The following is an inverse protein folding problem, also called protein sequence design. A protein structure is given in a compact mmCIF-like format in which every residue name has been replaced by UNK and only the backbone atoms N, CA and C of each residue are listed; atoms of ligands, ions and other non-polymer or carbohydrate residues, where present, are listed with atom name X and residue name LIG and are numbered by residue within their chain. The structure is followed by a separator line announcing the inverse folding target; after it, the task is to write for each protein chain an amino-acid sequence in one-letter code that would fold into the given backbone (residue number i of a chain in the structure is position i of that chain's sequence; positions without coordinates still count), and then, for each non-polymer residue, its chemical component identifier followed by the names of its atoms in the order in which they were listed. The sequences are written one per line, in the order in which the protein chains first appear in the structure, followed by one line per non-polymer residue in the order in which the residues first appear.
data_IF_993442083201
#
_entry.id   IF_993442083201
#
_cell.length_a   1.000
_cell.length_b   1.000
_cell.length_c   1.000
_cell.angle_alpha   90.00
_cell.angle_beta   90.00
_cell.angle_gamma   90.00
#
_symmetry.space_group_name_H-M   'P 1'
#
loop_
_entity.id
_entity.type
_entity.pdbx_description
1 polymer ?
#
# COMPACT_ATOMS: atom_id res chain seq x y z
N UNK A 1 -13.78 13.35 -7.35
CA UNK A 1 -14.84 14.50 -6.25
C UNK A 1 -14.46 13.12 -5.05
N UNK A 2 -14.49 13.60 -4.20
CA UNK A 2 -14.93 13.06 -2.73
C UNK A 2 -16.36 12.31 -2.18
N UNK A 3 -16.24 11.36 -1.84
CA UNK A 3 -17.56 10.71 -1.27
C UNK A 3 -17.70 11.27 0.14
N UNK A 4 -18.72 11.58 1.12
CA UNK A 4 -19.49 11.84 2.25
C UNK A 4 -20.59 11.05 2.46
N UNK A 5 -20.50 10.85 3.47
CA UNK A 5 -21.76 10.14 4.37
C UNK A 5 -21.55 11.06 5.71
N UNK A 6 -23.26 11.33 5.55
CA UNK A 6 -23.42 12.27 6.57
C UNK A 6 -24.61 11.27 7.61
N UNK A 7 -23.93 11.42 8.77
CA UNK A 7 -24.65 10.44 9.94
C UNK A 7 -25.16 11.32 11.24
N UNK A 8 -26.26 11.51 11.36
CA UNK A 8 -26.85 12.59 12.07
C UNK A 8 -29.04 12.41 12.34
N UNK A 9 -29.24 12.18 13.85
CA UNK A 9 -30.66 11.69 14.06
C UNK A 9 -31.72 12.49 13.78
N UNK A 10 -30.76 14.58 13.66
CA UNK A 10 -31.90 15.01 13.46
C UNK A 10 -32.24 15.59 11.95
N UNK A 11 -33.63 15.14 11.35
CA UNK A 11 -33.32 15.83 9.92
C UNK A 11 -33.71 16.57 10.14
N UNK A 12 -33.79 17.96 10.78
CA UNK A 12 -33.59 19.16 10.06
C UNK A 12 -32.47 19.91 10.20
N UNK A 13 -31.32 19.29 11.27
CA UNK A 13 -29.64 19.39 11.28
C UNK A 13 -29.09 18.85 10.01
N UNK A 14 -29.94 17.45 9.62
CA UNK A 14 -29.36 16.95 8.79
C UNK A 14 -29.21 17.60 7.12
N UNK A 15 -30.56 17.66 6.98
CA UNK A 15 -30.88 18.27 5.27
C UNK A 15 -30.38 19.47 5.83
N UNK A 16 -30.65 20.53 6.81
CA UNK A 16 -29.54 22.23 6.99
C UNK A 16 -27.95 21.76 6.46
N UNK A 17 -27.48 20.82 6.84
CA UNK A 17 -26.04 20.49 6.59
C UNK A 17 -25.88 20.26 5.06
N UNK A 18 -26.63 19.62 4.42
CA UNK A 18 -27.23 18.84 2.75
C UNK A 18 -27.23 20.18 2.24
N UNK A 19 -28.04 21.32 2.42
CA UNK A 19 -28.64 22.28 1.74
C UNK A 19 -27.26 23.25 2.06
N UNK A 20 -26.54 23.21 3.14
CA UNK A 20 -25.70 24.93 3.38
C UNK A 20 -24.22 24.67 3.18
N UNK A 21 -23.74 23.27 3.07
CA UNK A 21 -22.63 23.07 2.70
C UNK A 21 -22.13 23.01 1.37
N UNK A 22 -20.79 23.95 0.61
CA UNK A 22 -21.31 23.66 -0.31
C UNK A 22 -19.67 23.00 -1.31
N UNK A 23 -20.40 21.53 -1.33
CA UNK A 23 -20.42 20.38 -1.58
C UNK A 23 -19.17 20.35 -2.66
N UNK A 24 -19.23 21.05 -3.79
CA UNK A 24 -18.87 21.28 -5.28
C UNK A 24 -17.27 21.80 -4.92
N UNK A 25 -17.73 23.09 -4.44
CA UNK A 25 -16.64 23.75 -3.92
C UNK A 25 -15.46 23.12 -3.08
N UNK A 26 -15.78 22.26 -2.33
CA UNK A 26 -14.62 21.31 -1.43
C UNK A 26 -14.21 20.25 -2.30
N UNK A 27 -14.51 20.14 -3.76
CA UNK A 27 -14.54 18.50 -4.10
C UNK A 27 -14.97 17.39 -3.85
N UNK A 28 -15.88 17.77 -3.13
CA UNK A 28 -16.62 17.00 -2.57
C UNK A 28 -18.44 16.44 -2.66
N UNK A 29 -18.81 15.32 -2.29
CA UNK A 29 -20.47 14.93 -2.77
C UNK A 29 -20.81 14.09 -1.44
N UNK A 30 -22.20 14.24 -1.28
CA UNK A 30 -23.48 13.24 -0.32
C UNK A 30 -23.12 12.09 -0.77
N UNK A 31 -23.37 10.59 -0.54
CA UNK A 31 -22.76 9.49 -0.90
C UNK A 31 -24.32 8.56 -0.54
N UNK A 32 -24.14 9.15 0.90
CA UNK A 32 -25.59 9.11 1.74
C UNK A 32 -25.67 9.75 3.07
N UNK A 33 -26.89 9.31 3.46
CA UNK A 33 -27.63 10.05 4.62
C UNK A 33 -27.69 8.31 5.67
N UNK A 34 -27.62 9.18 7.15
CA UNK A 34 -28.01 7.81 7.96
C UNK A 34 -28.62 8.38 9.70
N UNK A 35 -29.36 8.05 9.74
CA UNK A 35 -30.06 8.43 11.21
C UNK A 35 -29.03 7.85 12.53
N UNK A 36 -28.28 7.24 12.49
CA UNK A 36 -27.66 6.73 13.83
C UNK A 36 -26.49 5.95 13.25
N UNK A 37 -25.87 5.30 14.43
CA UNK A 37 -24.77 4.95 13.92
C UNK A 37 -24.87 3.24 13.65
N UNK A 38 -25.72 2.48 13.80
CA UNK A 38 -25.85 0.99 12.96
C UNK A 38 -26.13 1.33 11.23
N UNK A 39 -27.10 2.26 10.66
CA UNK A 39 -27.09 2.81 9.89
C UNK A 39 -26.25 3.10 9.18
N UNK A 40 -25.35 4.44 9.83
CA UNK A 40 -24.34 4.70 9.19
C UNK A 40 -23.03 3.44 8.90
N UNK A 41 -22.93 2.69 9.92
CA UNK A 41 -22.03 1.86 9.62
C UNK A 41 -22.16 0.93 8.98
N UNK A 42 -23.31 0.14 8.37
CA UNK A 42 -23.94 -0.32 7.60
C UNK A 42 -23.63 0.40 5.83
N UNK A 43 -23.71 1.61 5.82
CA UNK A 43 -23.34 2.41 4.31
C UNK A 43 -21.99 2.62 4.69
N UNK A 44 -21.21 2.90 5.58
CA UNK A 44 -19.69 2.65 5.42
C UNK A 44 -19.57 1.71 4.74
N UNK A 45 -19.50 -0.15 5.27
CA UNK A 45 -19.15 -1.28 4.61
C UNK A 45 -19.93 -1.02 3.01
N UNK A 46 -21.04 -0.51 2.72
CA UNK A 46 -21.60 -0.78 1.49
C UNK A 46 -21.21 0.20 0.68
N UNK A 47 -20.77 1.22 1.02
CA UNK A 47 -20.46 2.67 -0.27
C UNK A 47 -19.36 2.76 0.04
N UNK A 48 -18.37 2.65 0.90
CA UNK A 48 -17.23 2.91 1.18
C UNK A 48 -16.56 4.20 1.19
N UNK A 49 -17.22 5.03 1.75
CA UNK A 49 -16.72 6.75 1.64
C UNK A 49 -15.42 6.86 2.15
N UNK A 50 -15.52 8.02 1.26
CA UNK A 50 -14.05 9.00 1.95
C UNK A 50 -14.01 9.48 2.92
N UNK A 51 -15.51 10.56 3.14
CA UNK A 51 -15.47 10.71 4.55
C UNK A 51 -16.34 10.73 5.38
N UNK A 52 -16.81 10.34 6.34
CA UNK A 52 -17.81 10.50 7.19
C UNK A 52 -17.99 11.29 8.21
N UNK A 53 -19.08 12.23 7.87
CA UNK A 53 -19.59 13.43 8.78
C UNK A 53 -20.28 12.91 9.59
N UNK A 54 -20.25 12.95 11.17
CA UNK A 54 -20.69 12.23 12.43
C UNK A 54 -21.53 13.31 13.31
N UNK A 55 -22.75 13.36 14.19
CA UNK A 55 -22.88 13.75 15.05
C UNK A 55 -22.56 12.72 16.40
N UNK A 56 -21.71 13.48 17.37
CA UNK A 56 -21.47 12.26 18.81
C UNK A 56 -22.67 11.80 19.21
N UNK A 57 -23.99 12.58 19.65
CA UNK A 57 -24.87 11.82 20.37
C UNK A 57 -26.36 11.38 19.87
N UNK A 58 -26.16 10.16 19.19
CA UNK A 58 -27.43 9.67 18.72
C UNK A 58 -28.11 8.69 19.18
N UNK A 59 -29.09 8.25 19.11
CA UNK A 59 -29.83 7.08 19.42
C UNK A 59 -29.02 5.47 18.95
N UNK A 60 -29.78 4.75 19.58
CA UNK A 60 -29.18 3.18 19.44
C UNK A 60 -27.49 2.71 19.49
N UNK A 61 -26.52 3.45 18.44
CA UNK A 61 -25.26 3.64 18.96
C UNK A 61 -24.75 5.25 18.39
N UNK A 62 -23.45 6.04 19.11
CA UNK A 62 -23.04 7.12 19.25
C UNK A 62 -22.22 7.29 18.25
N UNK A 63 -21.89 8.32 17.49
CA UNK A 63 -21.04 8.63 16.15
C UNK A 63 -19.54 8.12 16.88
N UNK A 64 -19.45 8.02 17.72
CA UNK A 64 -17.98 7.51 18.35
C UNK A 64 -17.67 5.93 18.01
N UNK A 65 -18.94 4.95 18.69
CA UNK A 65 -18.73 3.68 18.62
C UNK A 65 -19.09 3.38 17.06
N UNK A 66 -19.85 3.99 16.44
CA UNK A 66 -19.70 3.59 14.83
C UNK A 66 -18.15 3.58 14.67
N UNK A 67 -17.58 4.87 14.67
CA UNK A 67 -15.75 5.50 14.11
C UNK A 67 -14.91 3.98 14.81
N UNK A 68 -15.40 4.18 15.65
CA UNK A 68 -14.35 2.59 16.73
C UNK A 68 -14.22 1.38 15.98
N UNK A 69 -15.79 0.87 15.54
CA UNK A 69 -16.15 -0.35 15.03
C UNK A 69 -15.77 -0.05 13.64
N UNK A 70 -15.83 0.58 12.83
CA UNK A 70 -15.38 0.99 11.29
C UNK A 70 -13.79 0.81 10.81
N UNK A 71 -13.39 2.02 11.50
CA UNK A 71 -11.98 2.76 11.52
C UNK A 71 -11.19 1.41 11.66
N UNK A 72 -11.18 0.56 12.05
CA UNK A 72 -10.18 -0.41 11.75
C UNK A 72 -10.18 -1.45 10.52
N UNK A 73 -11.26 -1.59 9.74
CA UNK A 73 -11.70 -2.09 8.85
C UNK A 73 -11.74 -1.15 7.80
N UNK A 74 -12.25 -0.17 7.50
CA UNK A 74 -12.46 0.70 6.45
C UNK A 74 -11.82 2.01 6.62
N UNK A 75 -11.19 2.50 5.11
CA UNK A 75 -10.45 3.95 5.71
C UNK A 75 -10.95 4.94 5.52
N UNK A 76 -11.47 5.98 5.93
CA UNK A 76 -12.01 7.16 5.50
C UNK A 76 -11.54 8.09 6.76
N UNK A 77 -11.76 9.38 6.27
CA UNK A 77 -11.61 10.77 6.98
C UNK A 77 -13.12 10.80 8.24
N UNK A 78 -12.99 11.19 9.35
CA UNK A 78 -14.06 11.53 10.20
C UNK A 78 -14.07 12.88 10.72
N UNK A 79 -14.85 13.30 10.45
CA UNK A 79 -15.77 14.63 11.11
C UNK A 79 -16.35 14.39 11.75
N UNK A 80 -16.17 14.71 13.29
CA UNK A 80 -17.30 15.19 14.02
C UNK A 80 -18.58 16.13 14.93
N UNK A 81 -19.30 16.13 14.71
CA UNK A 81 -20.04 17.28 14.86
C UNK A 81 -20.17 17.11 16.41
N UNK A 82 -19.71 18.05 17.28
CA UNK A 82 -20.01 18.59 18.97
C UNK A 82 -20.39 19.29 19.61
N UNK A 83 -21.22 18.97 20.74
CA UNK A 83 -21.63 19.95 21.41
C UNK A 83 -20.53 20.29 22.40
N UNK A 84 -20.69 21.90 23.01
CA UNK A 84 -20.56 22.61 24.25
C UNK A 84 -19.57 21.43 25.39
N UNK A 85 -20.86 20.42 25.68
CA UNK A 85 -20.47 19.65 26.62
C UNK A 85 -19.79 18.00 26.57
N UNK A 86 -19.34 18.38 25.30
CA UNK A 86 -18.55 16.52 24.45
C UNK A 86 -17.46 17.05 25.14
N UNK A 87 -16.85 18.10 25.03
CA UNK A 87 -15.16 18.12 25.39
C UNK A 87 -14.10 16.80 25.90
N UNK A 88 -14.60 16.25 26.50
CA UNK A 88 -14.30 14.87 27.47
C UNK A 88 -14.51 13.68 26.45
N UNK A 89 -15.35 13.63 25.75
CA UNK A 89 -15.43 12.84 24.43
C UNK A 89 -15.06 12.89 23.29
N UNK A 90 -14.38 14.64 22.81
CA UNK A 90 -13.44 14.71 21.88
C UNK A 90 -11.66 14.66 22.16
N UNK A 91 -11.47 14.07 23.21
CA UNK A 91 -10.21 14.15 23.95
C UNK A 91 -9.98 11.94 23.96
N UNK A 92 -11.37 11.49 23.84
CA UNK A 92 -11.16 9.75 23.34
C UNK A 92 -11.02 10.05 21.92
N UNK A 93 -11.63 10.71 20.95
CA UNK A 93 -11.75 10.65 19.60
C UNK A 93 -10.35 10.79 18.64
N UNK A 94 -9.80 11.73 19.44
CA UNK A 94 -8.41 11.97 19.25
C UNK A 94 -7.70 10.89 19.66
N UNK A 95 -7.72 9.81 19.91
CA UNK A 95 -7.28 8.39 20.58
C UNK A 95 -7.19 7.46 19.70
N UNK A 96 -8.50 7.48 19.05
CA UNK A 96 -8.84 6.91 18.06
C UNK A 96 -8.73 7.27 16.49
N UNK A 97 -8.19 8.03 16.47
CA UNK A 97 -7.42 8.60 15.10
C UNK A 97 -8.61 9.69 14.32
N UNK A 98 -9.23 10.37 15.00
CA UNK A 98 -10.14 10.73 14.28
C UNK A 98 -9.55 12.34 14.00
N UNK A 99 -9.54 12.72 12.85
CA UNK A 99 -8.74 13.76 12.16
C UNK A 99 -9.35 15.43 12.55
N UNK A 100 -10.61 15.67 12.63
CA UNK A 100 -11.60 16.83 12.93
C UNK A 100 -12.17 17.19 13.32
N UNK A 101 -12.98 18.17 13.82
CA UNK A 101 -13.99 18.17 14.70
C UNK A 101 -14.67 19.80 14.34
N UNK A 102 -16.11 19.93 14.55
CA UNK A 102 -16.87 21.54 14.40
C UNK A 102 -17.71 21.63 15.52
N UNK A 103 -17.70 22.36 16.16
CA UNK A 103 -18.52 22.94 17.22
C UNK A 103 -20.32 22.92 16.75
N UNK A 104 -20.99 22.53 17.41
CA UNK A 104 -22.47 23.00 17.41
C UNK A 104 -22.69 24.03 18.49
N UNK A 105 -23.34 25.52 17.76
CA UNK A 105 -23.95 25.48 16.84
C UNK A 105 -23.62 25.61 15.42
N UNK A 106 -23.81 24.73 14.67
CA UNK A 106 -22.61 24.55 13.26
C UNK A 106 -22.58 25.96 12.71
N UNK A 107 -20.98 26.82 12.29
CA UNK A 107 -20.75 27.49 11.74
C UNK A 107 -20.29 26.96 10.04
N UNK A 108 -20.97 27.42 9.41
CA UNK A 108 -20.74 26.84 7.98
C UNK A 108 -19.58 26.88 7.52
N UNK A 109 -18.93 28.44 7.64
CA UNK A 109 -16.85 28.51 7.30
C UNK A 109 -16.17 27.33 8.05
N UNK A 110 -16.44 27.08 9.50
CA UNK A 110 -16.08 26.12 10.10
C UNK A 110 -15.98 24.89 9.61
N UNK A 111 -17.31 24.38 9.11
CA UNK A 111 -17.58 23.31 8.43
C UNK A 111 -17.19 22.85 7.26
N UNK A 112 -16.84 23.98 5.98
CA UNK A 112 -15.98 24.36 5.18
C UNK A 112 -14.68 23.98 5.57
N UNK A 113 -14.19 24.60 6.34
CA UNK A 113 -12.87 24.33 6.32
C UNK A 113 -12.29 22.56 6.77
N UNK A 114 -13.43 22.49 7.65
CA UNK A 114 -13.14 20.91 8.41
C UNK A 114 -13.38 19.91 6.83
N UNK A 115 -14.04 20.46 6.22
CA UNK A 115 -14.38 19.21 4.54
C UNK A 115 -13.17 19.43 4.07
N UNK A 116 -12.39 20.49 3.69
CA UNK A 116 -11.49 21.31 2.89
C UNK A 116 -10.39 19.88 3.55
N UNK A 117 -9.77 20.47 4.88
CA UNK A 117 -9.10 19.61 5.30
C UNK A 117 -9.13 18.29 4.92
N UNK A 118 -10.31 17.35 5.41
CA UNK A 118 -10.93 16.29 5.15
C UNK A 118 -10.31 15.47 3.77
N UNK A 119 -10.73 16.08 3.19
CA UNK A 119 -10.59 16.09 1.79
C UNK A 119 -9.01 16.28 1.14
N UNK A 120 -8.16 17.10 1.88
CA UNK A 120 -6.98 16.72 1.58
C UNK A 120 -6.27 15.94 2.13
N UNK A 121 -6.70 15.42 3.36
CA UNK A 121 -5.89 14.59 4.33
C UNK A 121 -6.41 12.76 3.34
N UNK A 122 -7.67 12.59 2.65
CA UNK A 122 -8.44 11.83 2.15
C UNK A 122 -7.26 12.14 0.49
N UNK A 123 -7.15 12.93 0.06
CA UNK A 123 -6.29 12.87 -0.94
C UNK A 123 -4.84 12.42 -0.65
N UNK A 124 -4.27 12.47 0.30
CA UNK A 124 -2.93 12.17 0.85
C UNK A 124 -3.00 10.32 1.37
N UNK A 125 -4.19 9.65 1.74
CA UNK A 125 -4.08 9.08 2.17
C UNK A 125 -4.49 8.12 0.94
N UNK A 126 -4.99 8.59 -0.43
CA UNK A 126 -5.39 7.78 -1.53
C UNK A 126 -3.96 7.86 -2.48
N UNK A 127 -3.00 8.77 -2.29
CA UNK A 127 -1.93 8.90 -2.68
C UNK A 127 -0.53 8.19 -2.32
N UNK A 128 -0.64 7.84 -1.37
CA UNK A 128 0.13 6.90 -0.29
C UNK A 128 -0.28 5.83 -0.58
N UNK A 129 -1.70 5.08 -0.83
CA UNK A 129 -2.06 3.44 -1.39
C UNK A 129 -1.25 3.82 -2.60
N UNK A 130 -1.51 4.12 -3.64
CA UNK A 130 -1.24 4.48 -5.30
C UNK A 130 0.18 4.07 -4.74
N UNK A 131 1.34 4.79 -4.81
CA UNK A 131 2.38 4.99 -4.16
C UNK A 131 2.44 3.85 -3.51
N UNK A 132 2.01 3.67 -2.38
CA UNK A 132 2.43 2.12 -2.06
C UNK A 132 1.85 1.18 -2.82
N UNK A 133 1.53 1.20 -4.20
CA UNK A 133 0.93 -0.07 -4.60
C UNK A 133 1.45 0.27 -5.94
N UNK A 134 2.15 0.85 -6.37
CA UNK A 134 3.20 1.42 -7.61
C UNK A 134 4.63 0.51 -6.66
N UNK A 135 4.61 0.71 -5.33
CA UNK A 135 5.88 0.45 -4.69
C UNK A 135 5.28 -1.14 -4.32
N UNK A 136 4.63 -1.31 -4.47
CA UNK A 136 4.64 -3.26 -4.39
C UNK A 136 4.50 -4.06 -5.77
N UNK A 137 3.58 -3.22 -6.62
CA UNK A 137 4.81 -3.52 -8.29
C UNK A 137 5.94 -3.60 -8.41
N UNK A 138 6.64 -2.34 -8.48
CA UNK A 138 8.14 -2.72 -7.75
C UNK A 138 8.71 -3.39 -7.32
N UNK A 139 8.20 -4.26 -5.97
CA UNK A 139 8.56 -4.95 -5.29
C UNK A 139 8.32 -6.22 -5.72
N UNK A 140 6.65 -6.29 -6.36
CA UNK A 140 6.45 -7.47 -7.37
C UNK A 140 6.98 -7.52 -8.55
N UNK A 141 7.97 -7.05 -8.90
CA UNK A 141 9.04 -7.65 -10.14
C UNK A 141 9.48 -9.29 -9.54
N UNK A 142 8.39 -9.57 -10.37
CA UNK A 142 8.31 -10.88 -10.25
C UNK A 142 9.25 -11.38 -11.57
N UNK A 143 10.70 -11.32 -11.51
CA UNK A 143 11.98 -11.58 -12.67
C UNK A 143 11.72 -13.35 -13.32
N UNK A 144 11.34 -13.74 -12.14
CA UNK A 144 11.14 -15.29 -12.31
C UNK A 144 9.73 -15.39 -12.27
N UNK A 145 9.03 -16.15 -13.33
CA UNK A 145 7.43 -16.62 -13.74
C UNK A 145 7.56 -17.95 -12.36
N UNK A 146 6.65 -18.12 -11.38
CA UNK A 146 5.75 -19.22 -10.65
C UNK A 146 5.66 -20.30 -11.21
N UNK A 147 6.13 -21.24 -12.04
CA UNK A 147 5.44 -22.40 -12.40
C UNK A 147 5.24 -23.74 -11.41
N UNK A 148 3.57 -23.40 -11.17
CA UNK A 148 3.28 -24.77 -10.37
C UNK A 148 3.13 -26.40 -10.65
N UNK A 149 4.25 -26.73 -11.55
CA UNK A 149 4.39 -28.08 -11.83
C UNK A 149 5.90 -28.21 -12.35
N UNK A 150 6.93 -28.04 -11.48
CA UNK A 150 8.65 -28.08 -12.08
C UNK A 150 9.23 -29.36 -12.39
N UNK A 151 9.74 -30.09 -12.86
CA UNK A 151 10.68 -31.19 -13.30
C UNK A 151 11.22 -31.11 -11.70
N UNK A 152 11.81 -32.40 -11.27
CA UNK A 152 12.20 -32.54 -9.86
C UNK A 152 13.76 -32.03 -10.15
N UNK A 153 14.39 -32.15 -11.69
CA UNK A 153 16.34 -31.38 -11.74
C UNK A 153 15.73 -30.07 -11.88
N UNK A 154 14.65 -29.11 -12.11
CA UNK A 154 14.61 -27.89 -12.35
C UNK A 154 14.36 -27.10 -10.56
N UNK A 155 13.77 -28.13 -9.78
CA UNK A 155 13.50 -28.21 -8.63
C UNK A 155 15.07 -27.90 -7.94
N UNK A 156 15.73 -29.10 -8.01
CA UNK A 156 16.88 -29.13 -7.56
C UNK A 156 17.99 -27.78 -8.29
N UNK A 157 17.86 -27.47 -9.14
CA UNK A 157 18.63 -26.25 -9.85
C UNK A 157 18.19 -25.35 -9.08
N UNK A 158 16.86 -25.15 -8.33
CA UNK A 158 16.56 -23.57 -8.29
C UNK A 158 16.90 -23.54 -7.10
N UNK A 159 16.46 -24.78 -5.94
CA UNK A 159 16.86 -24.56 -5.19
C UNK A 159 18.57 -24.64 -4.27
N UNK A 160 19.65 -25.20 -5.58
CA UNK A 160 20.39 -24.84 -5.53
C UNK A 160 21.09 -23.31 -5.72
N UNK A 161 20.60 -22.54 -6.57
CA UNK A 161 20.48 -21.24 -6.61
C UNK A 161 20.34 -20.33 -5.48
N UNK A 162 19.13 -20.94 -4.90
CA UNK A 162 18.75 -20.45 -3.72
C UNK A 162 19.53 -20.47 -2.43
N UNK A 163 19.65 -21.41 -2.22
CA UNK A 163 20.82 -21.37 -1.24
C UNK A 163 22.71 -21.23 -1.93
N UNK A 164 22.97 -20.69 -2.91
CA UNK A 164 24.43 -20.56 -3.23
C UNK A 164 24.17 -19.17 -4.04
N UNK A 165 23.35 -18.30 -4.61
CA UNK A 165 23.69 -17.23 -4.97
C UNK A 165 24.09 -16.36 -4.49
N UNK A 166 24.85 -16.32 -3.07
CA UNK A 166 25.84 -15.22 -2.30
C UNK A 166 27.16 -15.55 -3.24
N UNK A 167 27.47 -16.82 -3.33
CA UNK A 167 28.65 -17.26 -4.18
C UNK A 167 29.15 -17.16 -5.52
N UNK A 168 30.18 -17.20 -5.90
CA UNK A 168 30.52 -17.51 -7.39
C UNK A 168 30.31 -18.84 -7.63
N UNK A 169 28.90 -18.98 -8.43
CA UNK A 169 28.59 -20.01 -8.99
C UNK A 169 28.86 -19.95 -10.53
N UNK A 170 29.77 -21.02 -10.92
CA UNK A 170 30.01 -21.25 -12.40
C UNK A 170 29.09 -22.77 -12.70
N UNK A 171 28.76 -22.95 -13.91
CA UNK A 171 28.60 -23.99 -14.52
C UNK A 171 28.37 -25.63 -14.00
N UNK A 172 29.60 -25.38 -13.96
CA UNK A 172 30.66 -26.95 -13.25
C UNK A 172 30.31 -27.22 -11.97
N UNK A 173 29.91 -25.93 -11.06
CA UNK A 173 29.34 -26.79 -9.77
C UNK A 173 28.11 -27.22 -10.06
N UNK A 174 27.18 -27.20 -10.46
CA UNK A 174 25.88 -27.88 -11.04
C UNK A 174 26.46 -29.34 -12.00
N UNK A 175 26.89 -29.40 -12.61
CA UNK A 175 27.33 -30.60 -12.64
C UNK A 175 27.92 -31.67 -11.85
N UNK A 176 28.88 -31.04 -11.03
CA UNK A 176 29.54 -31.94 -10.04
C UNK A 176 28.44 -32.38 -8.93
N UNK A 177 27.16 -31.29 -8.79
CA UNK A 177 25.96 -31.57 -7.46
C UNK A 177 24.75 -32.22 -8.48
N UNK A 178 24.43 -32.29 -9.53
CA UNK A 178 23.54 -32.55 -10.20
C UNK A 178 23.63 -34.22 -10.84
N UNK A 179 25.25 -34.46 -11.25
CA UNK A 179 25.49 -35.22 -11.85
C UNK A 179 24.92 -35.34 -13.47
N UNK A 180 24.69 -34.08 -13.87
CA UNK A 180 24.38 -33.73 -14.98
C UNK A 180 25.51 -32.89 -15.58
N UNK A 181 25.53 -33.31 -17.53
CA UNK A 181 26.41 -32.29 -18.37
C UNK A 181 25.32 -31.07 -18.10
N UNK A 182 26.39 -29.82 -18.70
CA UNK A 182 25.73 -28.62 -18.77
C UNK A 182 25.31 -28.38 -19.62
N UNK A 183 25.03 -29.32 -20.97
CA UNK A 183 24.30 -29.37 -21.61
C UNK A 183 23.20 -29.86 -21.93
N UNK A 184 22.70 -31.02 -20.82
CA UNK A 184 21.84 -31.45 -20.44
C UNK A 184 20.76 -30.01 -19.90
N UNK A 185 21.86 -29.27 -18.46
CA UNK A 185 21.08 -28.86 -17.41
C UNK A 185 20.55 -27.55 -18.67
N UNK A 186 21.58 -27.13 -19.08
CA UNK A 186 20.94 -26.14 -19.78
C UNK A 186 19.63 -25.63 -20.82
N UNK A 187 19.85 -26.79 -21.63
CA UNK A 187 18.59 -27.51 -22.24
C UNK A 187 17.38 -27.88 -21.96
N UNK A 188 17.35 -28.12 -20.72
CA UNK A 188 16.30 -28.44 -19.75
C UNK A 188 15.78 -27.04 -19.06
N UNK A 189 16.59 -26.77 -18.47
CA UNK A 189 16.07 -25.29 -17.88
C UNK A 189 15.31 -24.21 -18.51
N UNK A 190 16.01 -23.83 -20.02
CA UNK A 190 15.65 -23.26 -21.27
C UNK A 190 13.93 -23.88 -21.46
N UNK A 191 13.53 -25.39 -21.36
CA UNK A 191 12.63 -25.47 -22.39
C UNK A 191 11.41 -25.69 -21.05
N UNK A 192 12.27 -25.40 -19.60
CA UNK A 192 11.44 -25.63 -18.80
C UNK A 192 10.95 -23.62 -18.71
N UNK A 193 12.02 -23.07 -18.57
CA UNK A 193 11.70 -21.75 -17.87
C UNK A 193 12.13 -21.05 -18.88
N UNK A 194 12.41 -21.25 -20.03
CA UNK A 194 12.50 -20.17 -21.30
C UNK A 194 14.01 -19.03 -21.19
N UNK A 195 14.74 -19.63 -20.26
CA UNK A 195 15.88 -18.98 -19.78
C UNK A 195 16.94 -19.71 -19.65
N UNK A 196 18.14 -18.82 -19.59
CA UNK A 196 19.82 -20.22 -19.09
C UNK A 196 19.25 -19.73 -17.39
N UNK A 197 20.25 -20.47 -17.06
CA UNK A 197 20.59 -20.74 -15.71
C UNK A 197 21.05 -19.39 -14.80
N UNK A 198 22.41 -19.21 -16.03
CA UNK A 198 23.14 -17.91 -15.75
C UNK A 198 21.92 -16.59 -15.41
N UNK A 199 21.13 -16.33 -16.63
CA UNK A 199 20.38 -15.39 -16.18
C UNK A 199 19.00 -15.27 -15.97
N UNK A 200 18.93 -16.65 -15.50
CA UNK A 200 18.31 -16.76 -14.12
C UNK A 200 18.83 -16.22 -12.21
N UNK A 201 19.65 -17.03 -12.37
CA UNK A 201 20.87 -16.82 -11.26
C UNK A 201 20.65 -15.14 -11.17
N UNK A 202 21.34 -14.06 -12.45
CA UNK A 202 21.06 -12.80 -12.62
C UNK A 202 19.97 -12.30 -12.02
N UNK A 203 18.75 -12.59 -12.63
CA UNK A 203 17.56 -12.08 -12.06
C UNK A 203 17.26 -12.15 -10.73
N UNK A 204 17.35 -13.79 -9.93
CA UNK A 204 17.34 -13.84 -8.47
C UNK A 204 17.80 -12.93 -7.93
N UNK A 205 19.15 -12.95 -8.04
CA UNK A 205 20.60 -12.13 -7.22
C UNK A 205 19.86 -10.40 -7.31
N UNK A 206 19.65 -10.15 -9.00
CA UNK A 206 18.80 -8.48 -8.56
C UNK A 206 18.01 -8.82 -7.98
N UNK A 207 16.65 -9.46 -7.91
CA UNK A 207 15.20 -9.47 -7.18
C UNK A 207 15.97 -9.35 -5.50
N UNK A 208 16.84 -9.74 -4.81
CA UNK A 208 17.61 -10.00 -3.80
C UNK A 208 18.20 -8.39 -3.58
N UNK A 209 18.76 -7.62 -4.63
CA UNK A 209 19.32 -6.65 -4.60
C UNK A 209 17.98 -5.37 -4.51
N UNK A 210 17.03 -5.61 -4.82
CA UNK A 210 16.03 -4.71 -5.02
C UNK A 210 15.38 -4.54 -3.18
N UNK A 211 15.43 -5.46 -2.88
CA UNK A 211 15.08 -6.14 -1.27
C UNK A 211 15.58 -5.15 -0.51
N UNK A 212 16.89 -5.11 -0.94
CA UNK A 212 18.10 -4.34 0.35
C UNK A 212 18.41 -3.03 -0.42
N UNK A 213 17.70 -2.82 -1.38
CA UNK A 213 17.90 -0.87 -1.73
C UNK A 213 16.64 -0.34 -1.35
N UNK A 214 15.69 -0.86 -0.42
CA UNK A 214 14.92 -0.08 -0.04
C UNK A 214 15.36 0.95 1.02
N UNK A 215 16.70 0.67 1.66
CA UNK A 215 17.18 1.88 2.50
C UNK A 215 18.12 2.58 1.86
N UNK A 216 17.58 4.22 2.41
CA UNK A 216 18.32 5.45 1.57
C UNK A 216 20.06 4.92 2.35
N UNK A 217 20.24 4.63 3.14
CA UNK A 217 21.71 4.20 3.95
C UNK A 217 22.77 3.28 3.40
N UNK A 218 21.76 2.32 2.77
CA UNK A 218 22.59 1.08 2.05
C UNK A 218 23.17 1.60 0.63
N UNK A 219 25.32 0.77 0.95
CA UNK A 219 25.64 1.42 0.18
C UNK A 219 25.74 0.06 -1.22
N UNK A 220 25.40 1.00 -2.41
CA UNK A 220 25.40 0.02 -3.41
C UNK A 220 26.11 -1.40 -3.65
N UNK A 221 27.76 -0.80 -3.78
CA UNK A 221 27.92 -1.35 -3.78
C UNK A 221 28.52 -2.79 -2.66
N UNK A 222 27.92 -2.31 -1.68
CA UNK A 222 27.71 -3.68 -0.67
C UNK A 222 26.63 -4.28 -1.23
N UNK A 223 25.63 -4.01 -1.78
CA UNK A 223 24.16 -4.56 -2.34
C UNK A 223 24.87 -5.43 -2.97
N UNK A 224 25.51 -4.95 -4.16
CA UNK A 224 26.16 -6.10 -5.26
C UNK A 224 26.74 -7.04 -4.35
N UNK A 225 27.76 -7.02 -3.86
CA UNK A 225 28.50 -8.19 -3.26
C UNK A 225 27.71 -9.11 -1.96
N UNK A 226 26.67 -8.48 -1.40
CA UNK A 226 26.07 -9.31 -0.75
C UNK A 226 24.49 -10.18 -1.44
N UNK A 227 24.93 -10.12 -2.56
CA UNK A 227 24.07 -10.72 -3.92
C UNK A 227 25.36 -11.85 -4.73
N UNK A 228 26.14 -11.33 -4.13
CA UNK A 228 27.09 -12.33 -5.08
C UNK A 228 27.67 -11.75 -6.91
N UNK A 229 27.54 -10.20 -6.92
CA UNK A 229 27.87 -9.66 -7.32
C UNK A 229 29.12 -9.02 -7.16
N UNK A 230 30.15 -9.19 -7.07
CA UNK A 230 31.49 -8.23 -6.12
C UNK A 230 31.90 -7.52 -7.55
N UNK A 231 31.82 -6.93 -8.41
CA UNK A 231 32.19 -6.36 -9.29
C UNK A 231 30.91 -5.30 -9.60
N UNK A 232 31.16 -3.98 -9.36
CA UNK A 232 30.69 -3.00 -9.70
C UNK A 232 29.84 -2.66 -10.22
N UNK A 233 30.23 -2.70 -11.38
CA UNK A 233 30.47 -2.27 -12.71
C UNK A 233 29.35 -3.44 -13.36
N UNK A 234 29.46 -4.45 -13.28
CA UNK A 234 28.93 -5.50 -13.97
C UNK A 234 27.73 -6.08 -13.15
N UNK A 235 27.31 -5.41 -11.81
CA UNK A 235 26.41 -5.58 -10.94
C UNK A 235 25.44 -4.22 -11.79
N UNK A 236 25.87 -3.03 -11.67
CA UNK A 236 24.85 -2.15 -12.53
C UNK A 236 24.40 -2.44 -14.16
N UNK A 237 25.16 -3.04 -14.86
CA UNK A 237 25.13 -3.64 -16.33
C UNK A 237 23.76 -4.09 -16.03
N UNK A 238 23.96 -5.74 -15.11
CA UNK A 238 22.84 -6.47 -14.91
C UNK A 238 21.68 -5.82 -14.70
N UNK A 239 22.05 -5.09 -13.46
CA UNK A 239 20.69 -4.28 -12.77
C UNK A 239 19.73 -3.71 -13.48
N UNK A 240 20.78 -3.07 -14.59
CA UNK A 240 19.99 -1.69 -15.80
C UNK A 240 19.75 -2.80 -16.75
N UNK A 241 19.84 -3.64 -17.13
CA UNK A 241 19.61 -5.16 -18.02
C UNK A 241 17.73 -4.85 -17.53
N UNK A 242 18.22 -5.68 -16.15
CA UNK A 242 16.52 -6.23 -16.32
C UNK A 242 15.33 -4.63 -15.35
N UNK A 243 15.70 -4.04 -14.72
CA UNK A 243 15.08 -2.69 -13.99
C UNK A 243 15.15 -1.42 -15.03
N UNK A 244 15.63 -1.89 -15.92
CA UNK A 244 15.79 0.00 -16.68
C UNK A 244 16.33 0.96 -16.29
N UNK A 245 17.10 1.16 -15.17
CA UNK A 245 17.72 2.25 -14.78
C UNK A 245 19.22 1.28 -13.90
N UNK A 246 19.97 2.10 -13.60
CA UNK A 246 20.67 2.02 -12.30
C UNK A 246 20.43 1.40 -11.06
N UNK A 247 21.42 1.01 -10.49
CA UNK A 247 20.92 0.58 -8.83
C UNK A 247 20.88 2.20 -8.19
N UNK A 248 21.32 2.95 -9.09
CA UNK A 248 21.52 4.26 -8.19
C UNK A 248 20.21 5.07 -8.18
N UNK A 249 19.72 5.29 -9.28
CA UNK A 249 18.40 5.47 -10.14
C UNK A 249 17.36 5.23 -8.99
N UNK A 250 17.74 3.75 -9.53
CA UNK A 250 16.64 2.89 -8.37
C UNK A 250 16.25 3.36 -7.01
N UNK A 251 17.22 3.26 -5.99
CA UNK A 251 17.44 4.00 -4.44
C UNK A 251 16.77 5.33 -4.64
N UNK A 252 17.18 6.15 -5.59
CA UNK A 252 16.39 7.49 -5.69
C UNK A 252 15.15 7.67 -5.79
N UNK A 253 14.51 6.86 -6.71
CA UNK A 253 12.96 6.96 -6.84
C UNK A 253 11.95 6.30 -5.66
N UNK A 254 12.86 4.94 -5.09
CA UNK A 254 11.73 3.97 -4.64
C UNK A 254 11.63 5.06 -2.61
N UNK A 255 12.50 6.26 -2.74
CA UNK A 255 12.04 7.09 -1.50
C UNK A 255 11.89 8.37 -1.99
#
# INVERSE_FOLDING_TARGET
MYSVLLVEDEDIIRKGIRASVPWESCESYVVGEASNGIEGKKLIEELKPDIVITDINMPVMDGLQMIANTKTVFDYVAIILTGYSDFEYAMEAIRNGVSTYVLKPLNMEEMKEALEQAVLESKNIHYLRERNEKTKELENITLIEEKTSLDPVIQQILQYIEEHYQEKIVLSDLEEVLHYSDRYINQKFRKALGTTVIEYLNRFRIQKALAMLKNKNTVISEVGFLCGIGDYKYFNHVFKKYIGCSAKEYQNRVL
#
